data_IF_389074370777
#
_entry.id   IF_389074370777
#
_cell.length_a   1.000
_cell.length_b   1.000
_cell.length_c   1.000
_cell.angle_alpha   90.00
_cell.angle_beta   90.00
_cell.angle_gamma   90.00
#
_symmetry.space_group_name_H-M   'P 1'
#
loop_
_entity.id
_entity.type
_entity.pdbx_description
1 polymer ?
#
# COMPACT_ATOMS: atom_id res chain seq x y z
N UNK A 1 -10.75 33.38 -25.79
CA UNK A 1 -10.82 31.76 -25.89
C UNK A 1 -11.26 31.47 -25.14
N UNK A 2 -12.97 31.11 -24.67
CA UNK A 2 -13.51 30.48 -23.98
C UNK A 2 -12.89 29.08 -23.57
N UNK A 3 -12.49 28.74 -22.68
CA UNK A 3 -12.21 27.00 -22.39
C UNK A 3 -13.28 26.04 -22.58
N UNK A 4 -12.95 25.09 -23.12
CA UNK A 4 -14.07 24.26 -23.57
C UNK A 4 -14.76 23.88 -21.66
N UNK A 5 -16.00 23.91 -21.75
CA UNK A 5 -17.11 23.51 -20.52
C UNK A 5 -16.76 21.86 -20.78
N UNK A 6 -15.86 21.14 -19.56
CA UNK A 6 -16.19 20.02 -19.59
C UNK A 6 -16.66 19.45 -18.40
N UNK A 7 -17.63 18.04 -19.15
CA UNK A 7 -18.81 17.69 -17.85
C UNK A 7 -17.77 17.06 -16.69
N UNK A 8 -18.79 16.54 -15.84
CA UNK A 8 -18.64 15.69 -14.69
C UNK A 8 -17.63 14.55 -15.26
N UNK A 9 -18.28 13.77 -16.05
CA UNK A 9 -17.69 12.57 -16.83
C UNK A 9 -16.32 12.83 -17.62
N UNK A 10 -16.16 13.80 -18.59
CA UNK A 10 -14.84 14.31 -18.66
C UNK A 10 -14.00 14.74 -17.68
N UNK A 11 -13.91 15.01 -16.37
CA UNK A 11 -13.43 15.35 -15.50
C UNK A 11 -12.51 14.02 -14.56
N UNK A 12 -14.20 13.06 -14.93
CA UNK A 12 -13.75 11.62 -14.27
C UNK A 12 -12.97 11.32 -15.11
N UNK A 13 -12.96 10.88 -16.76
CA UNK A 13 -12.11 10.36 -17.23
C UNK A 13 -10.90 10.60 -17.78
N UNK A 14 -10.47 12.04 -17.41
CA UNK A 14 -9.14 12.73 -17.40
C UNK A 14 -8.20 11.94 -16.46
N UNK A 15 -9.22 12.23 -15.19
CA UNK A 15 -8.74 11.81 -13.79
C UNK A 15 -8.09 10.81 -14.01
N UNK A 16 -8.74 9.81 -14.00
CA UNK A 16 -8.91 7.96 -14.53
C UNK A 16 -7.21 7.72 -15.45
N UNK A 17 -6.86 8.68 -16.43
CA UNK A 17 -5.84 8.50 -17.30
C UNK A 17 -4.88 9.12 -16.60
N UNK A 18 -5.25 10.17 -16.04
CA UNK A 18 -3.80 10.41 -14.69
C UNK A 18 -3.44 9.78 -13.77
N UNK A 19 -4.70 9.16 -12.96
CA UNK A 19 -4.66 7.99 -12.03
C UNK A 19 -3.74 6.61 -12.74
N UNK A 20 -3.67 6.00 -14.05
CA UNK A 20 -3.23 5.00 -14.39
C UNK A 20 -2.06 5.16 -15.00
N UNK A 21 -1.22 6.70 -15.13
CA UNK A 21 0.13 6.51 -15.13
C UNK A 21 0.63 7.26 -13.58
N UNK A 22 -0.06 6.71 -12.68
CA UNK A 22 0.76 7.34 -11.66
C UNK A 22 0.95 8.83 -10.98
N UNK A 23 0.31 9.51 -11.83
CA UNK A 23 0.18 11.04 -11.57
C UNK A 23 -0.87 11.38 -10.55
N UNK A 24 -0.45 10.91 -9.61
CA UNK A 24 -2.06 10.99 -8.08
C UNK A 24 -2.22 12.18 -7.96
N UNK A 25 -1.11 13.64 -7.88
CA UNK A 25 -1.29 14.54 -7.54
C UNK A 25 -2.04 15.53 -8.47
N UNK A 26 -1.44 15.23 -9.50
CA UNK A 26 -2.41 15.69 -10.76
C UNK A 26 -4.03 15.44 -11.31
N UNK A 27 -4.03 14.51 -10.83
CA UNK A 27 -5.32 13.51 -10.66
C UNK A 27 -6.22 14.08 -9.51
N UNK A 28 -5.83 14.59 -8.35
CA UNK A 28 -6.40 15.19 -7.46
C UNK A 28 -6.50 16.31 -7.59
N UNK A 29 -5.69 17.00 -7.95
CA UNK A 29 -5.85 18.44 -8.07
C UNK A 29 -7.00 18.69 -9.82
N UNK A 30 -6.73 17.88 -10.70
CA UNK A 30 -8.16 18.21 -11.93
C UNK A 30 -9.47 17.28 -10.97
N UNK A 31 -9.48 16.39 -10.25
CA UNK A 31 -10.48 16.13 -9.79
C UNK A 31 -11.47 17.18 -8.59
N UNK A 32 -9.94 18.33 -8.00
CA UNK A 32 -10.68 19.52 -7.13
C UNK A 32 -11.27 20.36 -7.92
N UNK A 33 -10.64 20.60 -9.12
CA UNK A 33 -11.10 21.53 -9.89
C UNK A 33 -12.90 20.85 -10.34
N UNK A 34 -12.94 19.78 -10.89
CA UNK A 34 -14.04 19.03 -11.21
C UNK A 34 -15.52 19.30 -9.95
N UNK A 35 -15.13 19.22 -9.42
CA UNK A 35 -15.70 18.87 -7.60
C UNK A 35 -16.25 20.67 -7.50
N UNK A 36 -15.11 21.69 -7.81
CA UNK A 36 -16.10 23.15 -7.36
C UNK A 36 -16.71 23.38 -8.79
N UNK A 37 -16.55 22.62 -9.75
CA UNK A 37 -18.11 22.76 -10.65
C UNK A 37 -19.19 22.38 -10.40
N UNK A 38 -18.85 20.83 -10.11
CA UNK A 38 -20.23 19.79 -9.70
C UNK A 38 -19.81 19.03 -8.12
N UNK A 39 -20.20 19.32 -7.52
CA UNK A 39 -19.96 19.42 -5.91
C UNK A 39 -20.87 18.27 -5.92
N UNK A 40 -21.76 17.74 -6.33
CA UNK A 40 -22.70 16.42 -6.14
C UNK A 40 -22.16 15.24 -7.22
N UNK A 41 -21.05 15.63 -7.89
CA UNK A 41 -20.81 14.50 -8.66
C UNK A 41 -20.04 13.14 -8.28
N UNK A 42 -21.11 11.95 -7.77
CA UNK A 42 -20.09 11.42 -7.27
C UNK A 42 -19.29 10.32 -7.48
N UNK A 43 -18.71 10.37 -8.64
CA UNK A 43 -17.43 9.77 -9.56
C UNK A 43 -16.42 10.60 -8.63
N UNK A 44 -16.50 11.79 -8.88
CA UNK A 44 -15.26 12.56 -8.99
C UNK A 44 -15.21 12.62 -7.30
N UNK A 45 -15.70 12.21 -6.17
CA UNK A 45 -15.71 11.81 -5.08
C UNK A 45 -14.45 10.34 -4.81
N UNK A 46 -15.27 9.62 -5.45
CA UNK A 46 -14.97 8.16 -5.92
C UNK A 46 -13.40 8.01 -6.74
N UNK A 47 -13.27 8.91 -7.41
CA UNK A 47 -11.81 9.67 -7.96
C UNK A 47 -10.90 10.23 -6.93
N UNK A 48 -11.51 10.87 -6.16
CA UNK A 48 -10.60 11.51 -5.14
C UNK A 48 -10.13 10.31 -4.03
N UNK A 49 -11.11 9.29 -3.56
CA UNK A 49 -10.91 8.62 -2.64
C UNK A 49 -9.74 7.53 -3.37
N UNK A 50 -9.66 6.92 -3.97
CA UNK A 50 -8.73 6.40 -5.06
C UNK A 50 -7.23 6.88 -5.38
N UNK A 51 -7.38 7.73 -5.89
CA UNK A 51 -6.20 8.96 -5.80
C UNK A 51 -5.31 9.20 -4.11
N UNK A 52 -6.24 8.99 -3.15
CA UNK A 52 -5.89 9.55 -1.47
C UNK A 52 -5.36 7.99 -1.43
N UNK A 53 -5.86 6.74 -1.67
CA UNK A 53 -6.12 5.20 -1.34
C UNK A 53 -4.30 5.35 -1.82
N UNK A 54 -4.15 5.83 -2.98
CA UNK A 54 -2.93 5.26 -4.29
C UNK A 54 -1.24 6.36 -3.22
N UNK A 55 -2.06 7.10 -2.53
CA UNK A 55 -0.69 8.06 -1.93
C UNK A 55 -0.83 7.96 -0.53
N UNK A 56 -1.14 6.47 0.32
CA UNK A 56 -1.16 5.93 1.28
C UNK A 56 -2.25 7.16 2.38
N UNK A 57 -2.81 8.05 2.29
CA UNK A 57 -3.81 9.24 2.83
C UNK A 57 -5.17 8.54 3.06
N UNK A 58 -4.97 7.81 3.86
CA UNK A 58 -6.19 6.82 4.34
C UNK A 58 -7.15 7.16 4.68
N UNK A 59 -6.88 8.29 5.95
CA UNK A 59 -8.08 9.32 6.18
C UNK A 59 -8.87 10.19 5.47
N UNK A 60 -7.76 10.74 4.40
CA UNK A 60 -8.50 11.27 3.47
C UNK A 60 -9.32 10.50 2.52
N UNK A 61 -8.69 9.09 2.66
CA UNK A 61 -9.52 8.63 1.26
C UNK A 61 -10.91 8.10 1.65
N UNK A 62 -10.98 7.50 2.82
CA UNK A 62 -11.86 7.34 3.60
C UNK A 62 -13.00 8.36 3.87
N UNK A 63 -12.59 9.47 3.72
CA UNK A 63 -13.81 10.45 4.01
C UNK A 63 -14.11 11.12 2.56
N UNK A 64 -13.23 10.82 1.76
CA UNK A 64 -13.95 10.97 0.36
C UNK A 64 -15.03 9.88 -0.47
N UNK A 65 -14.55 8.51 0.37
CA UNK A 65 -15.90 7.40 -0.31
C UNK A 65 -16.57 7.42 0.67
N UNK A 66 -16.39 8.26 2.24
CA UNK A 66 -17.78 8.57 3.12
C UNK A 66 -18.84 9.50 2.47
N UNK A 67 -18.12 10.97 1.77
CA UNK A 67 -19.30 11.67 1.03
C UNK A 67 -19.76 10.98 -0.19
N UNK A 68 -18.96 10.10 -0.86
CA UNK A 68 -19.69 10.17 -2.22
C UNK A 68 -20.52 9.09 -1.60
N UNK A 69 -20.77 7.91 -0.91
CA UNK A 69 -21.77 7.15 0.05
C UNK A 69 -22.55 8.07 0.32
N UNK A 70 -22.48 9.30 1.07
CA UNK A 70 -23.89 10.34 1.43
C UNK A 70 -24.38 10.80 0.66
N UNK A 71 -23.85 10.87 -0.95
CA UNK A 71 -24.46 11.31 -2.28
C UNK A 71 -24.91 10.07 -2.58
N UNK A 72 -24.67 8.76 -2.73
CA UNK A 72 -25.36 7.47 -3.58
C UNK A 72 -24.52 6.28 -2.47
N UNK A 73 -25.61 6.16 -1.75
CA UNK A 73 -25.27 5.10 -0.29
C UNK A 73 -25.15 3.58 -1.64
N UNK A 74 -25.57 3.15 -2.36
CA UNK A 74 -25.20 2.04 -3.18
C UNK A 74 -24.40 1.89 -4.28
N UNK A 75 -23.43 2.86 -4.25
CA UNK A 75 -22.26 3.04 -5.36
C UNK A 75 -21.18 1.93 -4.97
N UNK A 76 -21.13 1.25 -6.00
CA UNK A 76 -20.50 -0.45 -5.59
C UNK A 76 -18.57 0.43 -5.64
N UNK A 77 -18.22 1.37 -6.44
CA UNK A 77 -16.84 1.40 -6.55
C UNK A 77 -16.41 2.31 -4.91
N UNK A 78 -17.54 3.30 -4.48
CA UNK A 78 -17.68 3.71 -3.57
C UNK A 78 -17.73 3.29 -2.02
N UNK A 79 -18.19 2.05 -2.25
CA UNK A 79 -18.16 1.01 -0.87
C UNK A 79 -17.04 -0.01 -0.69
N UNK A 80 -16.44 -0.24 -2.62
CA UNK A 80 -15.08 -1.04 -2.30
C UNK A 80 -14.33 -0.63 -1.82
N UNK A 81 -13.72 0.74 -2.50
CA UNK A 81 -13.03 2.03 -2.49
C UNK A 81 -13.09 2.31 -0.40
N UNK A 82 -14.05 2.36 0.14
CA UNK A 82 -14.48 2.31 1.42
C UNK A 82 -13.60 0.92 2.50
N UNK A 83 -14.10 0.17 1.80
CA UNK A 83 -13.93 -1.49 2.24
C UNK A 83 -12.23 -1.75 2.68
N UNK A 84 -11.39 -1.27 1.26
CA UNK A 84 -10.05 -1.07 0.65
C UNK A 84 -9.45 -0.61 1.86
N UNK A 85 -9.97 0.73 1.93
CA UNK A 85 -9.14 1.78 3.25
C UNK A 85 -9.41 1.27 4.36
N UNK A 86 -10.93 0.91 4.70
CA UNK A 86 -11.02 0.62 6.39
C UNK A 86 -10.31 -1.21 6.79
N UNK A 87 -9.37 -1.82 5.34
CA UNK A 87 -8.39 -2.82 5.94
C UNK A 87 -7.53 -2.10 6.23
N UNK A 88 -6.77 -1.33 5.41
CA UNK A 88 -5.33 -0.77 5.65
C UNK A 88 -5.70 -0.05 7.06
N UNK A 89 -6.36 0.75 7.11
CA UNK A 89 -6.91 0.95 8.50
C UNK A 89 -7.18 -0.01 9.79
N UNK A 90 -6.86 -1.20 9.52
CA UNK A 90 -7.38 -2.27 10.75
C UNK A 90 -8.76 -2.55 11.00
N UNK A 91 -9.70 -1.99 10.54
CA UNK A 91 -10.84 -1.88 10.47
C UNK A 91 -11.62 -3.08 10.14
N UNK A 92 -11.42 -4.29 9.90
CA UNK A 92 -11.95 -5.42 9.50
C UNK A 92 -13.26 -5.62 9.19
N UNK A 93 -14.02 -5.47 10.66
CA UNK A 93 -15.61 -5.92 11.08
C UNK A 93 -16.50 -4.18 9.62
N UNK A 94 -15.68 -3.64 9.86
CA UNK A 94 -16.24 -2.23 8.88
C UNK A 94 -16.01 -2.34 7.23
N UNK A 95 -14.98 -2.90 7.21
CA UNK A 95 -14.28 -3.24 5.52
C UNK A 95 -15.56 -4.47 5.07
N UNK A 96 -15.54 -5.90 5.83
CA UNK A 96 -16.23 -6.78 5.24
C UNK A 96 -17.74 -6.57 5.31
N UNK A 97 -18.01 -5.25 6.27
CA UNK A 97 -19.52 -4.85 6.25
C UNK A 97 -19.79 -4.23 5.32
N UNK A 98 -19.05 -3.36 4.34
CA UNK A 98 -18.90 -2.50 2.89
C UNK A 98 -18.89 -3.26 2.00
N UNK A 99 -17.68 -4.86 2.25
CA UNK A 99 -18.28 -6.04 1.03
C UNK A 99 -19.23 -6.29 0.79
N UNK A 100 -19.66 -6.86 2.32
CA UNK A 100 -21.20 -7.51 2.30
C UNK A 100 -22.19 -6.99 1.23
N UNK A 101 -22.22 -5.92 1.90
CA UNK A 101 -23.30 -4.50 1.11
C UNK A 101 -22.98 -4.96 -0.65
N UNK A 102 -22.01 -5.19 -0.82
CA UNK A 102 -21.78 -5.12 -2.47
C UNK A 102 -22.37 -6.64 -3.09
N UNK A 103 -22.62 -7.42 -2.11
CA UNK A 103 -23.25 -8.55 -2.27
C UNK A 103 -24.75 -8.58 -1.78
N UNK A 104 -24.83 -7.96 -1.10
CA UNK A 104 -26.53 -7.45 -1.20
C UNK A 104 -27.29 -6.93 -2.17
N UNK A 105 -26.20 -5.91 -2.35
CA UNK A 105 -26.43 -5.26 -3.90
C UNK A 105 -26.46 -5.83 -4.88
N UNK A 106 -26.47 -7.18 -5.37
CA UNK A 106 -26.58 -8.53 -6.54
C UNK A 106 -24.84 -7.98 -7.10
N UNK A 107 -24.09 -7.11 -6.57
CA UNK A 107 -22.58 -7.03 -7.52
C UNK A 107 -22.14 -8.18 -7.07
N UNK A 108 -22.32 -9.26 -6.81
CA UNK A 108 -21.41 -10.64 -7.22
C UNK A 108 -21.27 -11.12 -7.82
N UNK A 109 -22.03 -10.79 -9.31
CA UNK A 109 -21.61 -11.42 -10.82
C UNK A 109 -20.55 -10.33 -10.91
N UNK A 110 -20.24 -9.25 -10.90
CA UNK A 110 -19.50 -8.66 -10.99
C UNK A 110 -17.87 -8.99 -10.65
N UNK A 111 -17.26 -9.51 -11.68
CA UNK A 111 -16.20 -10.17 -11.80
C UNK A 111 -14.93 -9.26 -11.32
N UNK A 112 -14.79 -7.89 -11.63
CA UNK A 112 -13.69 -7.29 -11.40
C UNK A 112 -14.01 -6.95 -10.26
N UNK A 113 -15.34 -6.31 -9.63
CA UNK A 113 -14.65 -5.75 -8.58
C UNK A 113 -15.15 -7.18 -7.16
N UNK A 114 -15.74 -8.66 -7.52
CA UNK A 114 -15.05 -9.11 -6.56
C UNK A 114 -13.85 -9.51 -6.50
N UNK A 115 -13.17 -9.63 -7.21
CA UNK A 115 -11.54 -9.67 -7.59
C UNK A 115 -10.61 -8.93 -6.73
N UNK A 116 -11.07 -7.31 -6.95
CA UNK A 116 -10.39 -5.85 -6.50
C UNK A 116 -10.25 -6.34 -5.07
N UNK A 117 -11.77 -6.87 -4.37
CA UNK A 117 -12.38 -7.02 -2.73
C UNK A 117 -11.68 -8.28 -2.38
N UNK A 118 -10.82 -9.25 -3.33
CA UNK A 118 -10.70 -10.53 -2.90
C UNK A 118 -9.02 -10.37 -3.13
N UNK A 119 -8.27 -9.63 -3.72
CA UNK A 119 -6.76 -8.61 -3.96
C UNK A 119 -6.72 -8.11 -2.42
N UNK A 120 -7.62 -7.23 -2.15
CA UNK A 120 -7.47 -6.02 -0.98
C UNK A 120 -7.12 -6.85 0.27
N UNK A 121 -8.13 -7.75 0.38
CA UNK A 121 -8.20 -8.67 1.41
C UNK A 121 -7.31 -10.10 1.83
N UNK A 122 -6.34 -10.16 0.48
CA UNK A 122 -5.20 -10.65 0.25
C UNK A 122 -4.05 -10.16 0.92
N UNK A 123 -3.90 -9.34 0.08
CA UNK A 123 -2.53 -7.76 0.08
C UNK A 123 -3.20 -7.60 2.21
N UNK A 124 -4.14 -7.55 3.03
CA UNK A 124 -4.06 -7.49 4.12
C UNK A 124 -3.94 -8.52 4.88
N UNK A 125 -3.72 -9.78 4.50
CA UNK A 125 -3.51 -11.15 4.94
C UNK A 125 -4.35 -11.65 5.40
N UNK A 126 -6.05 -11.47 4.76
CA UNK A 126 -7.25 -11.97 5.49
C UNK A 126 -7.57 -13.06 4.20
N UNK A 127 -7.07 -13.88 4.56
CA UNK A 127 -6.84 -15.08 3.11
C UNK A 127 -7.76 -16.28 3.46
N UNK A 128 -8.70 -15.76 4.71
CA UNK A 128 -10.02 -17.58 4.77
C UNK A 128 -11.00 -16.38 3.90
N UNK A 129 -11.00 -15.18 4.10
CA UNK A 129 -11.84 -13.72 3.67
C UNK A 129 -11.83 -13.43 2.17
N UNK A 130 -10.60 -13.49 1.74
CA UNK A 130 -9.98 -13.56 0.33
C UNK A 130 -10.60 -14.73 -0.41
N UNK A 131 -10.44 -15.52 0.08
CA UNK A 131 -10.58 -17.06 -0.77
C UNK A 131 -12.55 -17.31 -0.97
N UNK A 132 -13.01 -16.20 -0.11
CA UNK A 132 -14.54 -16.44 -0.55
C UNK A 132 -15.48 -15.59 -1.44
N UNK A 133 -14.54 -14.25 -1.90
CA UNK A 133 -14.45 -13.37 -3.10
C UNK A 133 -14.13 -14.20 -4.32
N UNK A 134 -12.93 -14.93 -4.19
CA UNK A 134 -12.59 -15.48 -5.12
C UNK A 134 -13.08 -16.83 -5.61
N UNK A 135 -13.43 -17.67 -4.50
CA UNK A 135 -14.47 -18.48 -4.94
C UNK A 135 -16.22 -17.94 -5.75
N UNK A 136 -16.56 -16.86 -4.84
CA UNK A 136 -17.83 -16.24 -6.03
C UNK A 136 -17.24 -15.75 -7.89
N UNK A 137 -15.90 -15.30 -7.56
CA UNK A 137 -15.67 -15.20 -8.99
C UNK A 137 -15.52 -16.22 -9.85
N UNK A 138 -15.03 -17.19 -9.13
CA UNK A 138 -14.59 -18.95 -9.67
C UNK A 138 -16.04 -19.02 -10.12
N UNK A 139 -17.31 -19.00 -9.31
CA UNK A 139 -18.47 -19.63 -9.83
C UNK A 139 -19.14 -19.23 -10.93
N UNK A 140 -18.85 -17.77 -11.21
CA UNK A 140 -19.27 -16.69 -12.65
C UNK A 140 -18.24 -16.96 -13.77
N UNK A 141 -17.24 -17.18 -13.30
CA UNK A 141 -16.07 -17.24 -14.25
C UNK A 141 -14.99 -18.68 -14.08
N UNK A 142 -15.53 -20.00 -14.49
CA UNK A 142 -14.76 -20.99 -13.86
C UNK A 142 -13.38 -20.97 -15.00
N UNK A 143 -13.52 -20.63 -15.73
CA UNK A 143 -12.33 -20.22 -16.99
C UNK A 143 -11.46 -19.40 -16.99
N UNK A 144 -11.54 -18.53 -15.73
CA UNK A 144 -10.21 -17.39 -15.53
C UNK A 144 -9.35 -17.90 -14.72
N UNK A 145 -8.00 -17.88 -15.71
CA UNK A 145 -6.58 -18.37 -15.37
C UNK A 145 -6.15 -17.48 -13.50
N UNK A 146 -7.15 -16.29 -13.85
CA UNK A 146 -6.38 -15.34 -12.93
C UNK A 146 -7.20 -15.79 -11.26
N UNK A 147 -8.54 -16.08 -11.43
CA UNK A 147 -8.85 -16.67 -10.40
C UNK A 147 -8.54 -17.94 -9.83
N UNK A 148 -8.09 -18.87 -10.82
CA UNK A 148 -7.26 -20.06 -10.29
C UNK A 148 -5.82 -19.41 -9.60
N UNK A 149 -5.11 -18.83 -9.99
CA UNK A 149 -3.94 -18.37 -9.34
C UNK A 149 -4.29 -17.68 -7.89
N UNK A 150 -4.71 -16.86 -7.83
CA UNK A 150 -5.32 -16.01 -6.72
C UNK A 150 -5.81 -17.20 -5.41
N UNK A 151 -6.65 -18.58 -6.37
CA UNK A 151 -7.26 -19.62 -5.45
C UNK A 151 -5.82 -20.39 -4.99
N UNK A 152 -4.93 -20.07 -5.40
CA UNK A 152 -3.81 -21.02 -5.21
C UNK A 152 -2.87 -20.52 -4.55
N UNK A 153 -2.30 -19.13 -4.50
CA UNK A 153 -2.38 -18.24 -3.66
C UNK A 153 -2.37 -18.34 -2.57
N UNK A 154 -3.78 -17.91 -2.00
CA UNK A 154 -4.63 -17.92 -1.16
C UNK A 154 -4.70 -19.55 0.03
N UNK A 155 -4.86 -20.65 -1.12
CA UNK A 155 -4.56 -21.86 -0.41
C UNK A 155 -3.13 -21.92 0.09
N UNK A 156 -2.33 -21.88 -0.14
CA UNK A 156 -1.00 -21.68 0.14
C UNK A 156 -0.70 -20.90 0.86
N UNK A 157 -1.30 -19.59 1.69
CA UNK A 157 -0.89 -18.81 2.63
C UNK A 157 -1.89 -19.63 3.76
N UNK A 158 -3.51 -20.02 3.34
CA UNK A 158 -3.89 -20.68 4.38
C UNK A 158 -2.92 -22.59 5.07
N UNK A 159 -1.77 -22.81 4.31
CA UNK A 159 -1.01 -24.40 4.75
C UNK A 159 -1.75 -25.04 3.97
N UNK A 160 -2.76 -25.11 2.57
CA UNK A 160 -3.11 -25.93 2.30
C UNK A 160 -2.92 -26.17 0.96
N UNK A 161 -1.37 -26.77 1.02
CA UNK A 161 -0.82 -27.07 -0.37
C UNK A 161 -0.80 -27.71 -1.50
N UNK A 162 -2.49 -28.90 -1.15
CA UNK A 162 -2.90 -29.91 -1.87
C UNK A 162 -4.01 -28.67 -2.79
N UNK A 163 -4.37 -28.11 -2.27
CA UNK A 163 -5.37 -27.26 -2.63
C UNK A 163 -4.69 -25.81 -4.14
N UNK A 164 -3.54 -25.86 -3.04
CA UNK A 164 -2.43 -24.64 -3.83
C UNK A 164 -2.07 -25.49 -4.95
N UNK A 165 -1.40 -26.14 -5.15
CA UNK A 165 -0.79 -27.22 -6.16
C UNK A 165 -2.08 -27.22 -7.32
N UNK A 166 -3.27 -27.75 -7.18
CA UNK A 166 -4.63 -27.65 -7.92
C UNK A 166 -4.96 -26.74 -8.58
N UNK A 167 -5.24 -25.86 -7.59
CA UNK A 167 -4.98 -24.21 -8.50
C UNK A 167 -3.90 -23.74 -9.11
N UNK A 168 -3.15 -23.68 -8.31
CA UNK A 168 -2.03 -23.12 -9.62
C UNK A 168 -1.62 -24.12 -10.92
N UNK A 169 -2.13 -24.96 -10.59
CA UNK A 169 -1.75 -26.14 -12.05
C UNK A 169 -2.83 -25.62 -13.02
N UNK A 170 -4.23 -25.94 -11.99
CA UNK A 170 -5.55 -25.30 -13.36
C UNK A 170 -5.02 -24.05 -13.90
N UNK A 171 -4.45 -22.95 -13.63
CA UNK A 171 -4.29 -21.59 -13.91
C UNK A 171 -3.36 -21.43 -15.00
N UNK A 172 -2.04 -22.81 -15.13
CA UNK A 172 -1.45 -22.75 -15.50
C UNK A 172 -1.61 -23.73 -17.29
N UNK A 173 -2.95 -24.85 -17.21
CA UNK A 173 -4.06 -25.43 -17.90
C UNK A 173 -4.13 -24.64 -19.03
N UNK A 174 -5.50 -23.82 -18.15
CA UNK A 174 -6.03 -22.08 -19.42
C UNK A 174 -5.15 -21.10 -19.25
N UNK A 175 -4.19 -20.79 -18.69
CA UNK A 175 -2.86 -20.21 -19.55
C UNK A 175 -1.60 -20.60 -19.57
N UNK A 176 -1.01 -21.21 -20.67
CA UNK A 176 0.44 -21.82 -20.54
C UNK A 176 1.26 -20.90 -20.35
N UNK A 177 1.25 -19.97 -20.62
CA UNK A 177 2.19 -18.58 -20.22
C UNK A 177 2.44 -17.70 -19.53
N UNK A 178 1.40 -17.86 -18.61
CA UNK A 178 1.26 -17.07 -17.14
C UNK A 178 2.64 -16.90 -16.21
N UNK A 179 3.07 -16.20 -15.99
CA UNK A 179 4.72 -16.29 -15.32
C UNK A 179 4.49 -16.08 -13.73
N UNK A 180 3.32 -15.32 -13.41
CA UNK A 180 2.99 -15.43 -11.88
C UNK A 180 2.55 -16.84 -11.32
N UNK A 181 1.58 -17.47 -11.64
CA UNK A 181 1.47 -19.08 -11.21
C UNK A 181 2.66 -19.84 -11.09
N UNK A 182 3.41 -19.93 -12.18
CA UNK A 182 4.32 -20.63 -12.59
C UNK A 182 5.27 -20.14 -11.82
N UNK A 183 6.23 -19.25 -11.85
CA UNK A 183 6.80 -18.74 -10.36
C UNK A 183 6.61 -19.11 -8.89
N UNK A 184 5.20 -18.85 -8.61
CA UNK A 184 4.51 -19.18 -7.27
C UNK A 184 4.97 -20.76 -6.58
N UNK A 185 4.15 -21.60 -8.23
CA UNK A 185 4.50 -22.80 -8.30
C UNK A 185 5.77 -23.74 -8.07
N UNK A 186 7.30 -22.78 -8.83
CA UNK A 186 7.97 -23.16 -8.73
C UNK A 186 8.52 -23.09 -7.15
N UNK A 187 8.68 -21.98 -6.42
CA UNK A 187 9.04 -21.85 -5.22
C UNK A 187 8.26 -22.92 -4.36
N UNK A 188 7.07 -23.14 -4.12
CA UNK A 188 6.52 -24.15 -3.35
C UNK A 188 7.97 -25.29 -3.61
N UNK A 189 7.53 -25.59 -4.87
CA UNK A 189 8.22 -26.57 -5.34
C UNK A 189 9.63 -26.99 -4.53
N UNK A 190 10.24 -25.80 -4.77
CA UNK A 190 11.72 -25.11 -4.14
C UNK A 190 11.62 -25.38 -2.59
N UNK A 191 10.82 -25.36 -1.61
CA UNK A 191 10.67 -25.49 -0.45
C UNK A 191 10.38 -26.56 -0.26
N UNK A 192 9.93 -27.48 -0.77
CA UNK A 192 9.44 -28.60 -0.14
C UNK A 192 10.62 -29.42 -0.66
N UNK A 193 11.72 -29.11 -1.84
CA UNK A 193 13.01 -29.79 -2.20
C UNK A 193 12.56 -30.74 -3.25
N UNK A 194 11.80 -30.58 -3.53
CA UNK A 194 11.39 -31.04 -5.51
C UNK A 194 12.05 -30.21 -6.52
N UNK A 195 13.45 -30.12 -6.32
CA UNK A 195 14.01 -29.36 -7.07
C UNK A 195 14.39 -29.42 -8.35
N UNK A 196 14.24 -30.69 -8.58
CA UNK A 196 14.08 -30.69 -10.25
C UNK A 196 13.06 -30.46 -11.17
N UNK A 197 11.47 -30.47 -10.00
CA UNK A 197 9.99 -29.72 -10.73
C UNK A 197 10.55 -28.20 -10.63
N UNK A 198 11.00 -27.85 -9.69
CA UNK A 198 11.24 -26.48 -9.75
C UNK A 198 11.56 -25.95 -10.42
N UNK A 199 12.95 -26.10 -11.10
CA UNK A 199 13.67 -25.83 -11.98
C UNK A 199 13.14 -26.15 -13.42
N UNK A 200 12.82 -26.53 -13.51
CA UNK A 200 11.60 -26.94 -14.75
C UNK A 200 10.80 -26.22 -14.82
N UNK A 201 10.00 -25.66 -13.80
CA UNK A 201 8.90 -24.42 -13.90
C UNK A 201 9.93 -23.49 -13.96
N UNK A 202 10.57 -22.54 -13.13
CA UNK A 202 11.82 -21.79 -13.48
C UNK A 202 12.24 -21.35 -14.94
N UNK A 203 12.86 -22.59 -15.30
CA UNK A 203 13.41 -22.81 -16.97
C UNK A 203 12.37 -22.71 -18.30
N UNK A 204 10.77 -21.54 -17.82
CA UNK A 204 10.09 -21.42 -18.46
C UNK A 204 9.51 -20.35 -18.51
N UNK A 205 10.22 -19.34 -17.50
CA UNK A 205 9.95 -17.88 -16.92
C UNK A 205 10.87 -17.25 -17.63
N UNK A 206 10.86 -15.96 -18.12
CA UNK A 206 12.31 -15.20 -17.98
C UNK A 206 12.72 -14.21 -16.78
N UNK A 207 14.14 -13.59 -16.34
CA UNK A 207 14.40 -12.60 -15.36
C UNK A 207 13.32 -11.97 -15.38
N UNK A 208 12.74 -10.92 -16.60
CA UNK A 208 11.66 -9.72 -16.35
C UNK A 208 10.59 -10.04 -15.93
N UNK A 209 9.97 -11.23 -15.95
CA UNK A 209 9.03 -11.96 -14.75
C UNK A 209 8.91 -12.24 -13.78
N UNK A 210 10.08 -11.99 -12.60
CA UNK A 210 10.36 -11.97 -11.70
C UNK A 210 9.97 -10.57 -10.90
N UNK A 211 9.38 -10.16 -10.18
CA UNK A 211 9.51 -8.81 -9.36
C UNK A 211 9.58 -9.14 -8.19
N UNK A 212 10.52 -10.08 -7.46
CA UNK A 212 10.84 -10.37 -6.02
C UNK A 212 12.57 -10.99 -6.53
N UNK A 213 13.07 -10.46 -5.88
CA UNK A 213 14.58 -10.71 -5.91
C UNK A 213 14.87 -12.92 -5.40
N UNK A 214 13.98 -13.37 -4.41
CA UNK A 214 14.05 -14.58 -3.82
C UNK A 214 14.08 -15.54 -5.33
N UNK A 215 12.95 -15.28 -5.94
CA UNK A 215 12.60 -16.00 -6.98
C UNK A 215 14.08 -16.18 -8.38
N UNK A 216 14.01 -14.95 -8.55
CA UNK A 216 15.70 -14.63 -9.54
C UNK A 216 16.78 -15.65 -8.45
N UNK A 217 16.82 -15.18 -7.40
CA UNK A 217 17.98 -16.47 -6.52
C UNK A 217 18.09 -17.48 -6.33
N UNK A 218 16.42 -17.62 -6.35
CA UNK A 218 16.44 -19.50 -6.61
C UNK A 218 16.83 -19.78 -8.09
N UNK A 219 16.20 -19.13 -9.10
CA UNK A 219 16.54 -19.61 -9.66
C UNK A 219 18.01 -19.64 -10.65
N UNK A 220 19.03 -18.50 -10.22
CA UNK A 220 20.69 -18.38 -10.72
C UNK A 220 21.34 -19.41 -10.08
N UNK A 221 20.43 -20.10 -8.70
CA UNK A 221 21.33 -21.34 -7.40
C UNK A 221 20.64 -22.40 -8.17
N UNK A 222 19.84 -23.06 -8.71
CA UNK A 222 19.12 -24.27 -9.81
C UNK A 222 20.11 -24.39 -10.78
N UNK A 223 20.08 -23.25 -11.60
CA UNK A 223 21.08 -23.14 -12.93
C UNK A 223 22.51 -23.45 -12.73
N UNK A 224 22.88 -22.72 -11.45
CA UNK A 224 24.44 -22.57 -11.37
C UNK A 224 24.81 -24.61 -10.81
N UNK A 225 24.04 -25.39 -9.94
CA UNK A 225 24.27 -26.51 -9.52
C UNK A 225 23.72 -27.76 -10.50
N UNK A 226 22.58 -27.26 -11.35
CA UNK A 226 22.17 -28.38 -12.59
C UNK A 226 23.54 -28.36 -13.64
N UNK A 227 23.95 -27.32 -14.17
CA UNK A 227 24.57 -26.97 -15.10
C UNK A 227 26.54 -26.91 -14.72
N UNK A 228 27.06 -26.81 -13.36
CA UNK A 228 28.07 -26.45 -12.85
C UNK A 228 28.66 -25.01 -13.43
N UNK A 229 27.42 -24.18 -13.67
CA UNK A 229 27.48 -23.13 -14.04
C UNK A 229 28.19 -21.67 -13.20
N UNK A 230 29.35 -20.91 -14.04
CA UNK A 230 29.64 -19.62 -13.03
C UNK A 230 28.83 -18.52 -13.53
N UNK A 231 28.84 -17.45 -12.59
CA UNK A 231 28.67 -15.85 -12.63
C UNK A 231 28.63 -15.34 -14.51
N UNK A 232 29.75 -15.93 -15.10
CA UNK A 232 30.42 -15.59 -15.97
C UNK A 232 29.16 -16.22 -17.45
N UNK A 233 28.60 -16.98 -16.78
CA UNK A 233 27.88 -18.43 -18.12
C UNK A 233 26.53 -17.26 -18.77
N UNK A 234 26.48 -17.23 -20.00
CA UNK A 234 25.72 -16.63 -20.71
C UNK A 234 24.00 -16.85 -20.34
N UNK A 235 23.39 -17.87 -19.63
CA UNK A 235 22.58 -18.39 -19.29
C UNK A 235 22.43 -17.93 -17.96
N UNK A 236 22.96 -17.47 -16.83
CA UNK A 236 23.32 -16.86 -15.93
C UNK A 236 23.10 -15.70 -16.01
N UNK A 237 23.82 -14.62 -16.60
CA UNK A 237 24.23 -13.57 -16.39
C UNK A 237 22.75 -12.49 -16.87
N UNK A 238 21.34 -12.94 -17.53
CA UNK A 238 20.72 -11.94 -17.50
C UNK A 238 19.81 -12.08 -16.42
N UNK A 239 20.12 -13.24 -15.42
CA UNK A 239 19.26 -13.35 -14.01
C UNK A 239 19.50 -12.53 -13.07
N UNK A 240 21.39 -12.45 -13.05
CA UNK A 240 22.46 -11.37 -12.10
C UNK A 240 21.63 -10.24 -12.44
N UNK A 241 21.43 -9.57 -13.69
CA UNK A 241 21.34 -8.20 -14.21
C UNK A 241 19.92 -8.27 -13.45
N UNK A 242 19.06 -9.01 -13.59
CA UNK A 242 17.80 -8.82 -12.88
C UNK A 242 17.66 -8.78 -11.35
N UNK A 243 18.61 -9.68 -10.51
CA UNK A 243 18.92 -9.60 -9.25
C UNK A 243 19.57 -8.04 -8.76
N UNK A 244 20.06 -7.32 -9.29
CA UNK A 244 20.95 -6.49 -9.63
C UNK A 244 20.21 -4.88 -10.01
N UNK A 245 18.98 -5.08 -10.65
CA UNK A 245 18.01 -3.92 -11.10
C UNK A 245 16.87 -4.20 -9.97
N UNK A 246 16.06 -4.98 -8.90
CA UNK A 246 15.70 -5.51 -7.87
C UNK A 246 15.92 -5.14 -6.71
N UNK A 247 17.56 -5.19 -6.53
CA UNK A 247 18.42 -5.20 -5.56
C UNK A 247 18.62 -3.15 -5.12
N UNK A 248 18.86 -2.94 -6.46
CA UNK A 248 18.62 -1.30 -6.59
C UNK A 248 17.74 -0.04 -5.89
N UNK A 249 16.20 -1.14 -5.55
CA UNK A 249 15.26 -0.38 -4.79
C UNK A 249 15.18 -0.81 -3.32
N UNK A 250 16.59 -1.65 -3.07
CA UNK A 250 16.51 -1.93 -1.78
C UNK A 250 16.68 -0.67 -0.86
N UNK A 251 16.01 -1.02 0.15
CA UNK A 251 15.49 0.26 1.77
C UNK A 251 17.06 0.64 2.04
N UNK A 252 17.60 1.65 1.85
CA UNK A 252 18.90 2.33 2.53
C UNK A 252 19.36 1.72 3.89
N UNK A 253 18.34 1.21 4.94
CA UNK A 253 18.63 0.54 5.65
C UNK A 253 18.56 -0.66 5.57
N UNK A 254 18.55 -1.81 4.59
CA UNK A 254 18.66 -2.90 4.37
C UNK A 254 20.32 -3.28 3.99
N UNK A 255 20.49 -2.34 2.99
CA UNK A 255 22.12 -2.15 2.65
C UNK A 255 23.10 -1.50 3.47
N UNK A 256 22.51 -0.64 4.89
CA UNK A 256 23.62 -0.73 5.72
C UNK A 256 23.65 -1.73 6.59
N UNK A 257 22.52 -2.96 6.99
CA UNK A 257 22.67 -3.35 7.60
C UNK A 257 23.54 -5.05 6.96
N UNK A 258 23.32 -4.91 5.31
CA UNK A 258 23.86 -5.72 4.49
C UNK A 258 25.39 -5.15 4.77
N UNK A 259 25.95 -3.91 4.38
CA UNK A 259 27.63 -3.30 4.71
C UNK A 259 27.96 -3.63 6.21
N UNK A 260 27.04 -3.41 7.19
CA UNK A 260 27.86 -3.92 8.36
C UNK A 260 27.76 -5.70 8.66
N UNK A 261 26.97 -6.47 7.89
CA UNK A 261 27.29 -7.90 7.95
C UNK A 261 28.61 -8.40 7.01
N UNK A 262 28.52 -7.53 5.99
CA UNK A 262 30.11 -7.69 5.04
C UNK A 262 31.09 -7.46 5.75
N UNK A 263 31.08 -6.37 6.88
CA UNK A 263 32.27 -6.23 7.84
C UNK A 263 32.44 -7.10 9.05
N UNK A 264 31.74 -7.60 9.23
CA UNK A 264 30.98 -8.59 10.18
C UNK A 264 31.96 -9.94 9.83
N UNK A 265 31.89 -10.13 8.42
CA UNK A 265 32.25 -11.47 7.68
C UNK A 265 33.72 -11.39 7.52
N UNK A 266 34.35 -9.77 7.15
CA UNK A 266 36.00 -10.12 6.60
C UNK A 266 36.79 -10.02 8.03
N UNK A 267 36.33 -10.45 8.94
CA UNK A 267 37.12 -10.96 9.86
C UNK A 267 38.38 -9.63 10.24
N UNK A 268 37.97 -8.41 9.67
CA UNK A 268 38.87 -7.31 9.95
C UNK A 268 38.69 -6.67 11.03
N UNK A 269 39.08 -6.38 12.56
CA UNK A 269 38.98 -5.49 13.40
C UNK A 269 37.85 -5.96 14.34
N UNK A 270 38.10 -6.76 15.13
CA UNK A 270 37.36 -6.74 16.75
C UNK A 270 37.75 -5.42 17.12
N UNK A 271 37.36 -3.99 17.11
CA UNK A 271 37.65 -3.12 18.02
C UNK A 271 36.33 -3.81 19.45
N UNK A 272 37.04 -3.71 20.17
CA UNK A 272 36.60 -4.30 22.06
C UNK A 272 35.16 -3.20 22.04
N UNK A 273 35.22 -1.63 21.16
CA UNK A 273 34.64 -1.06 21.81
C UNK A 273 32.81 -1.08 20.57
N UNK A 274 32.93 -2.01 19.49
CA UNK A 274 32.15 -2.53 18.69
C UNK A 274 30.75 -3.21 19.09
N UNK A 275 31.13 -3.81 20.31
CA UNK A 275 30.15 -4.20 21.56
C UNK A 275 28.95 -3.40 22.07
N UNK A 276 29.47 -1.82 21.80
CA UNK A 276 28.75 -0.73 22.13
C UNK A 276 27.92 0.33 20.77
N UNK A 277 28.24 -0.17 20.08
CA UNK A 277 27.88 0.27 18.50
C UNK A 277 26.08 1.20 18.98
N UNK A 278 25.22 0.09 19.24
CA UNK A 278 23.81 0.79 19.52
C UNK A 278 23.83 2.04 20.71
N UNK A 279 24.57 1.85 21.71
CA UNK A 279 24.66 3.13 23.23
C UNK A 279 25.07 4.00 22.65
N UNK A 280 26.97 3.78 21.95
CA UNK A 280 27.72 4.88 21.64
C UNK A 280 27.46 5.40 20.60
N UNK A 281 26.58 5.38 18.71
CA UNK A 281 26.23 6.03 17.99
C UNK A 281 25.13 6.76 17.97
N UNK A 282 24.29 7.02 19.70
CA UNK A 282 23.47 7.63 20.02
C UNK A 282 24.19 8.92 20.37
N UNK A 283 25.21 8.47 21.12
CA UNK A 283 25.83 9.50 22.19
C UNK A 283 26.55 10.30 21.77
N UNK A 284 27.40 9.91 20.44
CA UNK A 284 28.69 11.13 19.74
C UNK A 284 28.53 10.69 18.13
N UNK A 285 27.37 11.16 17.48
CA UNK A 285 27.24 11.70 16.38
C UNK A 285 27.72 13.60 16.51
N UNK A 286 28.96 13.83 16.33
CA UNK A 286 29.76 15.22 15.91
C UNK A 286 29.14 15.82 15.00
N UNK A 287 28.24 16.82 15.51
CA UNK A 287 26.98 17.64 14.02
C UNK A 287 25.55 17.39 14.56
N UNK A 288 25.11 16.09 15.15
CA UNK A 288 23.68 16.62 15.48
C UNK A 288 23.83 16.94 17.11
N UNK A 289 23.90 18.46 16.99
CA UNK A 289 23.90 19.23 17.86
C UNK A 289 22.18 19.45 16.88
N UNK A 290 21.36 19.27 18.18
CA UNK A 290 20.14 19.53 17.93
C UNK A 290 19.90 21.36 17.39
N UNK A 291 19.69 21.08 16.19
CA UNK A 291 19.37 22.80 15.77
C UNK A 291 18.28 22.97 16.31
N UNK A 292 18.57 24.22 17.24
CA UNK A 292 17.01 25.00 17.75
C UNK A 292 16.29 24.68 16.77
N UNK A 293 15.24 24.26 16.38
CA UNK A 293 14.05 24.53 15.24
C UNK A 293 13.49 25.60 16.01
N UNK A 294 14.24 26.29 14.84
CA UNK A 294 13.91 27.72 14.75
C UNK A 294 12.23 28.04 14.35
N UNK A 295 11.35 28.28 15.71
CA UNK A 295 9.93 28.21 15.51
C UNK A 295 8.86 29.07 15.28
N UNK A 296 9.85 29.84 14.66
CA UNK A 296 9.79 31.26 13.56
C UNK A 296 8.89 31.36 12.29
N UNK A 297 8.48 30.22 11.77
CA UNK A 297 7.98 30.20 10.77
C UNK A 297 6.42 30.05 10.81
N UNK A 298 5.65 30.84 9.65
CA UNK A 298 4.33 30.69 9.24
C UNK A 298 4.02 29.50 8.74
N UNK A 299 2.97 28.36 8.96
CA UNK A 299 2.89 27.30 8.49
C UNK A 299 1.22 26.75 7.78
N UNK A 300 1.21 26.29 6.94
CA UNK A 300 -0.45 26.34 6.08
C UNK A 300 -0.71 25.13 6.62
N UNK A 301 -1.41 24.32 7.09
CA UNK A 301 -2.61 22.69 7.26
C UNK A 301 -3.64 22.88 6.35
N UNK A 302 -4.06 21.83 6.03
CA UNK A 302 -5.20 21.22 5.44
C UNK A 302 -5.96 20.22 6.09
N UNK A 303 -6.93 20.75 6.66
CA UNK A 303 -7.84 19.84 7.75
C UNK A 303 -8.69 18.57 6.94
N UNK A 304 -9.24 17.60 6.97
CA UNK A 304 -10.21 16.20 6.32
C UNK A 304 -11.07 17.05 5.50
N UNK A 305 -11.70 18.53 6.27
CA UNK A 305 -12.96 18.99 5.38
C UNK A 305 -12.17 20.11 4.74
N UNK A 306 -10.80 20.03 3.94
CA UNK A 306 -10.57 20.86 3.01
C UNK A 306 -10.36 22.15 3.29
N UNK A 307 -10.35 22.78 4.58
CA UNK A 307 -9.95 24.33 5.73
C UNK A 307 -8.61 24.32 4.89
N UNK A 308 -7.78 25.57 5.07
CA UNK A 308 -6.45 25.59 5.09
C UNK A 308 -6.56 26.95 5.91
N UNK A 309 -5.78 26.28 7.10
CA UNK A 309 -5.26 27.16 8.67
C UNK A 309 -3.82 27.46 7.86
N UNK A 310 -3.43 28.89 8.50
CA UNK A 310 -1.87 29.67 8.64
C UNK A 310 -2.09 30.20 9.40
N UNK A 311 -0.65 29.83 10.22
CA UNK A 311 -0.10 29.86 11.56
C UNK A 311 1.16 29.73 12.05
N UNK A 312 1.53 30.32 13.25
CA UNK A 312 2.65 29.19 13.73
C UNK A 312 2.22 28.00 14.26
N UNK A 313 2.97 27.13 15.33
CA UNK A 313 2.55 25.74 15.32
C UNK A 313 1.39 26.33 16.68
N UNK A 314 1.57 27.09 17.49
CA UNK A 314 0.63 27.33 18.55
C UNK A 314 -0.53 27.91 18.32
N UNK A 315 -1.00 29.07 17.17
CA UNK A 315 -1.82 29.67 16.81
C UNK A 315 -2.91 28.41 15.75
N UNK A 316 -1.76 27.91 15.03
CA UNK A 316 -2.54 26.40 14.30
C UNK A 316 -3.37 25.37 14.86
N UNK A 317 -2.71 25.03 16.28
CA UNK A 317 -3.57 23.77 17.03
C UNK A 317 -4.67 24.83 17.55
N UNK A 318 -4.77 26.15 17.86
CA UNK A 318 -6.03 27.00 18.42
C UNK A 318 -6.76 27.00 17.35
N UNK A 319 -6.47 27.60 16.01
CA UNK A 319 -7.54 27.52 15.15
C UNK A 319 -7.87 26.69 14.67
N UNK A 320 -7.33 24.76 15.06
CA UNK A 320 -7.41 23.64 14.59
C UNK A 320 -8.58 23.16 15.69
N UNK A 321 -8.92 23.84 16.96
CA UNK A 321 -9.52 23.83 17.93
C UNK A 321 -10.92 24.09 17.67
N UNK A 322 -10.87 25.54 17.33
CA UNK A 322 -12.47 26.81 16.89
C UNK A 322 -12.72 25.65 16.07
N UNK A 323 -11.93 25.09 14.89
CA UNK A 323 -12.86 24.78 13.63
C UNK A 323 -13.13 23.54 14.32
N UNK A 324 -12.85 22.40 15.01
CA UNK A 324 -13.88 21.29 15.30
C UNK A 324 -14.74 21.55 16.42
N UNK A 325 -14.98 22.67 16.48
CA UNK A 325 -16.23 23.34 17.09
C UNK A 325 -16.74 22.50 18.29
N UNK A 326 -15.71 21.40 19.09
CA UNK A 326 -17.01 20.54 20.10
C UNK A 326 -15.78 20.67 21.26
N UNK A 327 -15.02 21.68 21.54
CA UNK A 327 -14.23 21.64 22.82
C UNK A 327 -13.83 23.02 23.09
N UNK A 328 -14.94 24.12 22.77
CA UNK A 328 -14.27 25.64 22.70
C UNK A 328 -13.96 25.33 24.15
N UNK A 329 -14.42 25.20 25.56
CA UNK A 329 -14.11 25.68 26.86
C UNK A 329 -12.93 24.58 27.56
N UNK A 330 -12.02 23.98 26.59
CA UNK A 330 -11.50 23.27 27.01
C UNK A 330 -9.25 24.06 26.82
N UNK A 331 -8.64 23.21 27.66
CA UNK A 331 -7.63 23.82 27.54
C UNK A 331 -7.21 23.14 26.38
N UNK A 332 -6.28 23.96 25.89
CA UNK A 332 -5.37 23.14 24.61
C UNK A 332 -4.60 22.47 24.45
N UNK A 333 -4.04 21.47 25.96
CA UNK A 333 -3.42 20.38 26.18
C UNK A 333 -4.76 19.22 26.35
N UNK A 334 -5.90 19.58 26.80
CA UNK A 334 -7.57 18.51 26.52
C UNK A 334 -7.34 18.61 25.44
N UNK A 335 -7.57 19.31 24.10
CA UNK A 335 -7.63 19.49 22.81
C UNK A 335 -7.04 18.70 22.30
N UNK A 336 -6.08 18.80 22.82
CA UNK A 336 -4.80 17.87 21.83
C UNK A 336 -5.08 16.51 22.13
N UNK A 337 -4.81 16.69 23.29
CA UNK A 337 -5.22 14.73 23.83
C UNK A 337 -6.76 13.86 23.55
N UNK A 338 -7.70 14.48 23.15
CA UNK A 338 -8.97 13.86 22.88
C UNK A 338 -8.72 13.69 20.77
N UNK A 339 -8.18 14.70 20.69
CA UNK A 339 -7.82 14.78 19.15
C UNK A 339 -6.80 13.50 19.18
N UNK A 340 -5.61 13.54 19.41
CA UNK A 340 -4.92 12.58 19.66
C UNK A 340 -5.20 11.25 19.57
N UNK A 341 -6.47 10.90 20.65
CA UNK A 341 -7.31 9.93 20.95
C UNK A 341 -8.06 9.64 19.55
N UNK A 342 -8.64 10.29 19.32
CA UNK A 342 -9.35 10.46 17.92
C UNK A 342 -8.81 9.32 16.46
N UNK A 343 -7.56 10.49 16.77
CA UNK A 343 -7.15 9.99 15.28
C UNK A 343 -6.42 8.95 15.92
N UNK A 344 -5.97 8.38 16.79
CA UNK A 344 -4.98 7.08 16.88
C UNK A 344 -6.70 5.77 17.01
N UNK A 345 -7.84 6.07 17.65
CA UNK A 345 -8.94 5.29 17.08
C UNK A 345 -9.19 5.36 15.60
N UNK A 346 -8.99 6.47 14.75
CA UNK A 346 -9.55 6.52 13.37
C UNK A 346 -8.31 5.62 12.35
N UNK A 347 -7.11 6.02 12.61
CA UNK A 347 -5.48 5.14 12.00
C UNK A 347 -5.23 4.63 12.37
N UNK A 348 -5.14 4.00 14.06
CA UNK A 348 -4.27 3.14 14.43
C UNK A 348 -2.69 4.19 14.53
N UNK A 349 -2.29 5.04 14.20
CA UNK A 349 -1.36 6.02 14.68
C UNK A 349 -1.49 6.96 15.73
N UNK A 350 -0.43 6.29 16.84
CA UNK A 350 -0.28 7.29 18.10
C UNK A 350 0.29 8.47 17.75
N UNK A 351 -0.09 10.04 17.82
CA UNK A 351 -0.46 11.07 17.57
C UNK A 351 0.51 12.11 18.86
N UNK A 352 1.73 12.43 19.10
CA UNK A 352 2.86 13.03 20.82
C UNK A 352 1.72 14.08 20.64
N UNK A 353 1.66 14.40 22.27
CA UNK A 353 1.08 16.10 22.68
C UNK A 353 1.89 16.48 23.03
N UNK A 354 2.91 16.43 23.59
CA UNK A 354 4.21 16.95 23.89
C UNK A 354 4.28 18.38 23.69
N UNK A 355 4.29 19.31 22.39
CA UNK A 355 4.03 20.94 22.59
C UNK A 355 3.04 20.54 20.62
N UNK A 356 2.75 21.78 20.35
CA UNK A 356 2.39 22.11 19.39
C UNK A 356 2.59 21.35 17.51
N UNK A 357 4.40 21.52 17.39
CA UNK A 357 4.91 21.03 16.46
C UNK A 357 4.67 19.33 16.31
N UNK A 358 4.85 18.71 17.71
CA UNK A 358 4.91 17.01 17.03
C UNK A 358 3.90 16.61 17.12
N UNK A 359 2.51 17.60 18.31
CA UNK A 359 1.10 17.23 17.63
C UNK A 359 0.85 17.10 16.31
N UNK A 360 1.45 18.81 15.75
CA UNK A 360 0.52 18.75 14.30
C UNK A 360 1.38 17.96 13.35
N UNK A 361 2.97 17.67 13.32
CA UNK A 361 3.62 16.88 12.63
C UNK A 361 3.07 15.22 12.73
N UNK A 362 2.55 14.96 14.18
CA UNK A 362 2.07 13.65 14.36
C UNK A 362 0.55 13.40 13.79
N UNK A 363 0.01 14.37 13.79
CA UNK A 363 -1.59 14.30 13.12
C UNK A 363 -1.08 14.27 11.66
N UNK A 364 -0.33 14.93 10.61
CA UNK A 364 -0.42 14.91 9.80
C UNK A 364 0.53 13.29 9.45
N UNK A 365 1.42 12.81 10.24
CA UNK A 365 1.90 11.30 10.13
C UNK A 365 0.86 10.39 9.71
N UNK A 366 -0.28 10.66 10.76
CA UNK A 366 -1.53 10.04 10.88
C UNK A 366 -2.57 9.84 9.94
N UNK A 367 -2.29 10.99 9.00
CA UNK A 367 -3.27 11.22 7.89
C UNK A 367 -4.51 12.46 8.17
N UNK A 368 -4.49 12.85 9.14
CA UNK A 368 -5.42 13.76 9.54
C UNK A 368 -5.88 14.96 9.42
N UNK A 369 -4.32 15.28 9.05
CA UNK A 369 -4.24 16.82 8.81
C UNK A 369 -3.09 16.95 7.46
N UNK A 370 -2.72 17.51 6.46
CA UNK A 370 -2.04 18.10 5.77
C UNK A 370 -1.07 19.21 6.10
N UNK A 371 0.28 18.75 6.06
CA UNK A 371 1.55 20.37 6.48
C UNK A 371 1.70 20.78 5.14
N UNK A 372 1.40 21.74 4.11
CA UNK A 372 0.92 22.02 3.62
C UNK A 372 2.57 23.07 2.94
N UNK A 373 3.02 24.02 4.39
CA UNK A 373 4.58 24.52 4.12
C UNK A 373 5.09 25.00 5.93
#
# INVERSE_FOLDING_TARGET
>A
MTEPFLSSDEFDEQAHQLYNEARYDAALAHLREGLARYPQAVELYVGVGYAQLAREEYAWARSAFHTALALDADHEDALAGLGETLLVLGQLEGALRAFQRLIDLGFSDDHELMLQVGRALFREGFFVEARRFFELCREQHPGSAEVCASLGYTAHRLGMDADAFYWLRRALELEPDYPEPRIYLANILYDRGEIPAALLHFARVKPEDHLDDLGVWRTIELLKAARNAGDTDPEVRPWLARLAELGRDADPEDMLLAEIESLQRDGSSRDPNQLELFGTLMREVPGMQKRPVLTSGMHVIETLSGMSLRGTWDELVVHLQTVEGAWADGTLQQFMQVFARRGMAETGVRIPVSNAEAFLRGAAAAGVIRILQ
#
